data_IF_238348370326
#
_entry.id   IF_238348370326
#
_cell.length_a   1.000
_cell.length_b   1.000
_cell.length_c   1.000
_cell.angle_alpha   90.00
_cell.angle_beta   90.00
_cell.angle_gamma   90.00
#
_symmetry.space_group_name_H-M   'P 1'
#
loop_
_entity.id
_entity.type
_entity.pdbx_description
1 polymer ?
#
# COMPACT_ATOMS: atom_id res chain seq x y z
N UNK A 1 5.39 23.84 -3.55
CA UNK A 1 4.57 23.67 -2.41
C UNK A 1 4.46 22.43 -1.71
N UNK A 2 5.06 22.15 -0.45
CA UNK A 2 5.40 20.62 0.30
C UNK A 2 3.85 19.87 0.64
N UNK A 3 3.74 18.85 -0.14
CA UNK A 3 2.29 18.20 -0.02
C UNK A 3 2.53 17.71 1.60
N UNK A 4 1.74 17.78 2.29
CA UNK A 4 0.68 17.07 4.09
C UNK A 4 0.16 16.52 3.83
N UNK A 5 0.23 14.95 3.64
CA UNK A 5 -1.09 14.18 3.32
C UNK A 5 -1.74 14.57 4.34
N UNK A 6 -3.17 14.42 4.32
CA UNK A 6 -4.03 14.30 4.76
C UNK A 6 -4.34 13.15 5.52
N UNK A 7 -4.03 12.83 6.43
CA UNK A 7 -3.94 11.51 6.84
C UNK A 7 -5.59 11.11 8.07
N UNK A 8 -6.69 11.82 6.98
CA UNK A 8 -8.15 11.31 8.26
C UNK A 8 -8.37 10.50 8.21
N UNK A 9 -7.84 9.10 7.11
CA UNK A 9 -8.66 7.75 7.20
C UNK A 9 -6.74 6.94 7.10
N UNK A 10 -6.01 6.10 7.76
CA UNK A 10 -5.13 4.86 7.49
C UNK A 10 -5.48 3.98 7.95
N UNK A 11 -5.47 2.55 6.92
CA UNK A 11 -5.73 1.22 7.12
C UNK A 11 -4.88 0.85 7.21
N UNK A 12 -4.77 -0.35 8.48
CA UNK A 12 -3.78 -1.54 8.85
C UNK A 12 -4.16 -2.60 7.61
N UNK A 13 -3.12 -3.52 6.46
CA UNK A 13 -3.52 -4.48 5.77
C UNK A 13 -3.89 -5.66 6.97
N UNK A 14 -4.61 -5.98 6.67
CA UNK A 14 -5.45 -7.27 7.25
C UNK A 14 -4.31 -8.83 6.94
N UNK A 15 -3.91 -8.80 6.01
CA UNK A 15 -3.26 -9.83 5.34
C UNK A 15 -2.61 -9.38 3.95
N UNK A 16 -1.31 -10.05 3.75
CA UNK A 16 -0.54 -9.49 2.20
C UNK A 16 0.77 -10.43 2.00
N UNK A 17 1.13 -10.45 1.01
CA UNK A 17 2.03 -11.51 0.45
C UNK A 17 2.69 -11.00 -0.72
N UNK A 18 3.96 -11.05 -1.43
CA UNK A 18 4.51 -10.92 -1.99
C UNK A 18 4.25 -12.04 -3.06
N UNK A 19 4.32 -11.10 -4.53
CA UNK A 19 4.18 -12.38 -5.98
C UNK A 19 4.29 -12.08 -7.18
N UNK A 20 4.38 -12.26 -8.40
CA UNK A 20 4.72 -12.16 -9.56
C UNK A 20 3.65 -11.77 -10.34
N UNK A 21 3.45 -10.76 -11.41
CA UNK A 21 3.16 -11.09 -12.45
C UNK A 21 4.00 -10.20 -13.47
N UNK A 22 4.00 -11.23 -15.01
CA UNK A 22 4.88 -10.93 -16.18
C UNK A 22 6.89 -10.72 -15.56
N UNK A 23 7.29 -11.00 -14.55
CA UNK A 23 8.37 -11.00 -14.33
C UNK A 23 8.36 -9.32 -13.27
N UNK A 24 7.43 -9.11 -12.86
CA UNK A 24 7.05 -7.65 -11.94
C UNK A 24 6.67 -8.31 -10.88
N UNK A 25 7.50 -8.06 -9.40
CA UNK A 25 6.70 -7.92 -8.10
C UNK A 25 5.43 -7.53 -7.60
N UNK A 26 4.51 -7.80 -7.25
CA UNK A 26 3.17 -7.78 -6.85
C UNK A 26 3.53 -7.45 -5.25
N UNK A 27 3.08 -6.71 -4.76
CA UNK A 27 2.22 -6.90 -3.23
C UNK A 27 1.20 -6.45 -3.61
N UNK A 28 -0.07 -8.34 -3.32
CA UNK A 28 -0.58 -8.06 -2.71
C UNK A 28 -1.06 -8.10 -1.30
N UNK A 29 -2.17 -6.81 -0.56
CA UNK A 29 -2.61 -6.87 0.34
C UNK A 29 -4.51 -6.50 0.13
N UNK A 30 -4.59 -7.53 1.43
CA UNK A 30 -6.14 -7.00 2.28
C UNK A 30 -6.42 -6.49 2.75
N UNK A 31 -7.12 -5.31 2.17
CA UNK A 31 -7.43 -4.04 3.08
C UNK A 31 -9.14 -4.05 3.46
N UNK A 32 -9.48 -4.74 4.00
CA UNK A 32 -11.31 -4.79 4.01
C UNK A 32 -11.81 -3.61 4.33
N UNK A 33 -10.89 -2.87 5.00
CA UNK A 33 -11.51 -0.98 5.47
C UNK A 33 -11.28 -0.20 5.09
N UNK A 34 -10.55 -0.66 3.70
CA UNK A 34 -10.89 0.64 2.67
C UNK A 34 -11.74 1.24 2.51
N UNK A 35 -12.50 2.82 2.36
CA UNK A 35 -13.45 2.71 1.99
C UNK A 35 -13.36 3.03 0.58
N UNK A 36 -12.40 3.53 -0.09
CA UNK A 36 -12.75 3.12 -1.45
C UNK A 36 -13.40 1.87 -1.91
N UNK A 37 -14.43 2.55 -2.78
CA UNK A 37 -15.30 1.22 -3.75
C UNK A 37 -14.63 1.14 -4.99
N UNK A 38 -14.40 -0.41 -5.06
CA UNK A 38 -12.98 -1.13 -6.15
C UNK A 38 -13.70 -0.65 -7.37
N UNK A 39 -14.61 -0.52 -7.65
CA UNK A 39 -15.28 0.02 -9.16
C UNK A 39 -14.86 1.77 -9.16
N UNK A 40 -14.56 2.04 -8.42
CA UNK A 40 -13.64 3.67 -8.47
C UNK A 40 -12.72 3.63 -10.17
N UNK A 41 -13.19 4.34 -10.99
CA UNK A 41 -13.05 4.42 -11.98
C UNK A 41 -11.37 5.59 -11.79
N UNK A 42 -10.21 4.90 -11.45
CA UNK A 42 -9.18 5.50 -11.39
C UNK A 42 -8.76 5.98 -13.08
N UNK A 43 -8.31 7.42 -12.78
CA UNK A 43 -7.37 8.05 -13.85
C UNK A 43 -6.36 8.39 -13.93
N UNK A 44 -5.60 8.63 -12.49
CA UNK A 44 -4.31 9.02 -11.85
C UNK A 44 -4.68 8.64 -10.68
N UNK A 45 -3.39 8.69 -10.00
CA UNK A 45 -2.74 8.53 -8.86
C UNK A 45 -1.83 9.01 -8.54
N UNK A 46 -0.77 9.74 -7.03
CA UNK A 46 0.09 9.73 -6.72
C UNK A 46 0.16 9.31 -5.16
N UNK A 47 1.33 8.85 -4.89
CA UNK A 47 1.85 8.56 -3.51
C UNK A 47 2.60 8.74 -2.66
N UNK A 48 2.98 9.44 -1.47
CA UNK A 48 4.38 9.39 -0.42
C UNK A 48 4.47 8.10 0.48
N UNK A 49 5.48 8.07 0.76
CA UNK A 49 6.15 7.24 1.82
C UNK A 49 6.00 8.46 2.90
N UNK A 50 5.50 7.64 4.86
CA UNK A 50 6.10 8.71 5.47
C UNK A 50 6.61 7.21 6.73
N UNK A 51 7.60 7.81 7.10
CA UNK A 51 7.38 7.11 8.57
C UNK A 51 7.40 7.85 9.83
N UNK A 52 6.30 6.72 10.42
CA UNK A 52 5.73 7.54 11.77
C UNK A 52 6.26 7.00 13.15
N UNK A 53 7.07 7.52 13.34
CA UNK A 53 8.23 7.14 14.22
C UNK A 53 7.54 6.60 15.67
N UNK A 54 6.27 7.35 16.25
CA UNK A 54 5.73 6.72 17.60
C UNK A 54 4.92 5.30 17.56
N UNK A 55 4.93 5.11 16.30
CA UNK A 55 4.20 4.01 15.57
C UNK A 55 4.69 2.62 15.08
N UNK A 56 6.44 3.12 15.30
CA UNK A 56 7.45 2.49 14.25
C UNK A 56 6.88 1.49 13.19
N UNK A 57 6.69 2.44 12.52
CA UNK A 57 5.53 2.41 10.95
C UNK A 57 5.81 2.73 9.64
N UNK A 58 5.93 2.55 8.67
CA UNK A 58 5.55 3.06 7.15
C UNK A 58 4.56 3.54 7.00
N UNK A 59 3.67 4.33 6.61
CA UNK A 59 2.83 4.64 5.83
C UNK A 59 3.09 5.27 4.81
N UNK A 60 1.71 4.27 3.64
CA UNK A 60 2.12 4.72 2.13
C UNK A 60 0.72 5.78 2.14
N UNK A 61 0.86 7.08 1.67
CA UNK A 61 -0.18 7.84 1.45
C UNK A 61 -0.68 7.87 0.10
N UNK A 62 -1.87 7.11 -0.82
CA UNK A 62 -2.26 7.04 -1.81
C UNK A 62 -3.37 8.01 -2.12
N UNK A 63 -3.16 8.79 -3.18
CA UNK A 63 -3.61 9.77 -3.53
C UNK A 63 -4.94 9.71 -4.56
N UNK A 64 -6.24 9.37 -5.01
CA UNK A 64 -6.24 9.30 -6.19
C UNK A 64 -7.32 9.95 -6.84
N UNK A 65 -6.84 10.33 -7.89
CA UNK A 65 -7.61 11.71 -9.15
C UNK A 65 -7.77 12.77 -8.51
N UNK A 66 -6.98 12.94 -7.68
CA UNK A 66 -6.21 14.44 -6.56
C UNK A 66 -7.32 14.56 -5.83
N UNK A 67 -8.34 13.82 -5.64
CA UNK A 67 -9.57 14.08 -4.39
C UNK A 67 -9.15 12.99 -3.21
N UNK A 68 -9.55 11.56 -3.34
CA UNK A 68 -9.76 10.88 -2.10
C UNK A 68 -8.17 10.87 -1.87
N UNK A 69 -8.35 10.86 -0.75
CA UNK A 69 -6.53 9.99 -0.03
C UNK A 69 -6.92 9.20 0.83
N UNK A 70 -5.98 7.78 0.93
CA UNK A 70 -5.88 7.21 2.41
C UNK A 70 -4.55 6.67 2.47
N UNK A 71 -3.97 6.25 3.32
CA UNK A 71 -3.29 6.07 4.18
C UNK A 71 -3.14 4.08 3.85
N UNK A 72 -2.16 3.13 3.95
CA UNK A 72 -1.60 1.94 4.37
C UNK A 72 -0.78 1.67 5.46
N UNK A 73 -0.71 1.66 6.73
CA UNK A 73 -0.01 1.42 7.86
C UNK A 73 1.02 -0.20 7.80
N UNK A 74 2.25 0.26 7.87
CA UNK A 74 3.21 -0.81 7.95
C UNK A 74 3.81 -0.86 9.01
N UNK A 75 3.61 -1.57 10.16
CA UNK A 75 4.18 -1.11 11.50
C UNK A 75 5.41 -2.51 11.44
N UNK A 76 6.08 -2.42 11.92
CA UNK A 76 7.33 -3.34 11.97
C UNK A 76 7.06 -4.63 12.14
N UNK A 77 6.54 -4.87 13.17
CA UNK A 77 6.35 -6.15 13.90
C UNK A 77 4.83 -6.82 12.87
N UNK A 78 4.37 -6.41 12.17
CA UNK A 78 3.17 -6.87 10.96
C UNK A 78 3.27 -6.40 9.94
N UNK A 79 2.67 -6.13 8.92
CA UNK A 79 3.15 -6.04 7.45
C UNK A 79 4.15 -4.74 7.11
N UNK A 80 5.09 -4.67 8.14
CA UNK A 80 5.91 -4.28 7.81
C UNK A 80 7.44 -4.94 7.66
N UNK A 81 7.02 -6.41 8.16
CA UNK A 81 8.38 -7.21 7.98
C UNK A 81 7.93 -7.36 5.86
N UNK A 82 7.25 -7.09 5.42
CA UNK A 82 6.59 -7.18 3.98
C UNK A 82 7.74 -6.04 2.97
N UNK A 83 8.10 -5.04 4.01
CA UNK A 83 8.79 -4.12 3.04
C UNK A 83 9.95 -4.68 3.41
N UNK A 84 10.31 -5.27 4.41
CA UNK A 84 12.08 -6.00 4.60
C UNK A 84 12.31 -7.08 3.44
N UNK A 85 11.61 -7.50 2.69
CA UNK A 85 12.16 -8.27 1.65
C UNK A 85 12.21 -7.71 0.42
N UNK A 86 13.10 -8.57 -0.63
CA UNK A 86 13.98 -8.21 -1.15
C UNK A 86 12.99 -7.70 -2.58
N UNK A 87 12.13 -7.62 -2.63
CA UNK A 87 11.34 -7.69 -3.96
C UNK A 87 10.78 -6.00 -3.58
N UNK A 88 10.88 -5.84 -2.08
CA UNK A 88 10.42 -4.60 -1.62
C UNK A 88 11.28 -3.23 -2.09
N UNK A 89 13.00 -3.56 -2.21
CA UNK A 89 13.94 -2.68 -2.67
C UNK A 89 13.78 -2.30 -4.15
N UNK A 90 13.09 -2.99 -5.03
CA UNK A 90 12.83 -2.43 -6.61
C UNK A 90 11.52 -1.85 -6.42
N UNK A 91 11.35 -1.33 -7.91
CA UNK A 91 10.27 -0.52 -7.86
C UNK A 91 9.16 -2.15 -8.15
N UNK A 92 7.68 -2.35 -7.63
CA UNK A 92 6.83 -2.89 -7.56
C UNK A 92 5.25 -2.29 -8.10
N UNK A 93 4.61 -3.47 -8.28
CA UNK A 93 2.81 -3.04 -8.05
C UNK A 93 2.70 -3.32 -6.28
N UNK A 94 1.85 -2.39 -5.92
CA UNK A 94 0.68 -2.99 -4.99
C UNK A 94 -0.49 -2.87 -5.50
N UNK A 95 -1.13 -3.96 -5.40
CA UNK A 95 -2.61 -4.71 -5.58
C UNK A 95 -3.30 -4.51 -3.82
N UNK A 96 -4.51 -3.83 -4.09
CA UNK A 96 -4.95 -3.50 -2.99
C UNK A 96 -6.58 -3.86 -3.13
N UNK A 97 -6.93 -5.27 -2.20
CA UNK A 97 -8.15 -5.86 -2.68
C UNK A 97 -9.25 -5.23 -0.94
N UNK A 98 -10.10 -5.30 -1.14
CA UNK A 98 -11.72 -5.75 0.44
C UNK A 98 -11.62 -6.95 0.57
N UNK A 99 -11.64 -7.86 -0.36
CA UNK A 99 -11.63 -9.52 -0.10
C UNK A 99 -10.36 -10.20 0.97
N UNK A 100 -10.52 -11.06 1.67
CA UNK A 100 -9.29 -11.91 1.96
C UNK A 100 -8.82 -12.34 1.31
N UNK A 101 -7.65 -12.78 1.47
CA UNK A 101 -6.89 -13.20 0.44
C UNK A 101 -6.96 -14.99 0.06
N UNK A 102 -7.33 -15.67 1.05
CA UNK A 102 -7.86 -16.94 1.04
C UNK A 102 -8.97 -16.95 0.19
N UNK A 103 -10.19 -15.86 -0.10
CA UNK A 103 -11.40 -15.80 -0.79
C UNK A 103 -10.95 -15.38 -2.24
N UNK A 104 -9.80 -15.19 -2.78
CA UNK A 104 -9.94 -14.53 -3.88
C UNK A 104 -10.07 -15.29 -5.06
N UNK A 105 -10.78 -15.23 -5.74
CA UNK A 105 -10.97 -15.54 -7.06
C UNK A 105 -11.08 -14.59 -8.49
N UNK A 106 -10.19 -15.69 -9.66
CA UNK A 106 -10.32 -14.60 -10.98
C UNK A 106 -11.35 -13.64 -11.26
N UNK A 107 -12.22 -13.33 -10.87
CA UNK A 107 -12.93 -12.01 -11.07
C UNK A 107 -13.03 -11.28 -9.81
N UNK A 108 -12.45 -11.37 -8.48
CA UNK A 108 -12.07 -10.28 -7.67
C UNK A 108 -11.73 -9.35 -7.93
N UNK A 109 -12.52 -8.24 -7.34
CA UNK A 109 -12.17 -6.87 -7.75
C UNK A 109 -10.99 -6.10 -6.58
N UNK A 110 -10.40 -5.52 -7.62
CA UNK A 110 -8.96 -4.74 -7.12
C UNK A 110 -8.49 -3.57 -7.49
N UNK A 111 -7.52 -2.96 -6.66
CA UNK A 111 -7.06 -1.68 -7.25
C UNK A 111 -5.45 -1.94 -7.13
N UNK A 112 -5.43 -1.46 -8.41
CA UNK A 112 -3.75 -1.88 -8.77
C UNK A 112 -2.89 -0.64 -9.00
N UNK A 113 -1.74 -0.51 -8.15
CA UNK A 113 -0.96 1.17 -8.14
C UNK A 113 0.28 0.30 -8.49
N UNK A 114 0.68 0.74 -9.84
CA UNK A 114 1.95 0.75 -10.76
C UNK A 114 3.39 1.34 -9.84
N UNK A 115 4.49 0.82 -10.41
CA UNK A 115 5.93 2.15 -9.82
C UNK A 115 5.63 2.52 -8.84
N UNK A 116 5.15 2.02 -7.72
CA UNK A 116 5.47 1.98 -6.16
C UNK A 116 7.10 1.65 -5.82
N UNK A 117 7.80 2.89 -5.09
CA UNK A 117 8.88 2.38 -4.90
C UNK A 117 9.00 2.91 -3.36
N UNK A 118 9.50 2.28 -2.47
CA UNK A 118 9.85 2.63 -0.99
C UNK A 118 10.93 3.29 -1.06
N UNK A 119 10.66 4.70 -0.51
CA UNK A 119 11.89 5.88 0.41
C UNK A 119 11.76 5.11 1.60
N UNK A 120 12.78 5.20 2.05
CA UNK A 120 13.57 4.06 3.36
C UNK A 120 13.96 5.54 3.89
N UNK A 121 13.93 5.46 5.20
CA UNK A 121 13.70 6.47 6.31
C UNK A 121 14.99 5.47 7.22
N UNK A 122 16.13 6.73 7.57
CA UNK A 122 17.06 6.03 8.10
C UNK A 122 16.51 6.03 9.70
N UNK A 123 15.58 6.75 10.40
CA UNK A 123 14.71 6.68 11.37
C UNK A 123 14.45 5.26 11.67
N UNK A 124 13.91 4.70 10.51
CA UNK A 124 12.76 3.33 10.81
C UNK A 124 14.17 2.30 11.71
N UNK A 125 15.27 2.35 11.66
CA UNK A 125 16.91 0.89 11.70
C UNK A 125 16.02 0.30 11.14
N UNK A 126 15.47 -0.53 10.45
CA UNK A 126 14.60 -1.82 9.99
C UNK A 126 14.55 -1.47 8.14
#
# INVERSE_FOLDING_TARGET
MTYSPNLSEAHIPYDGGWTEENGKSVLLLSVPTIPIEVTTNIHKFSYTWLYEKEMDAYVLCIRLNNQEEFGLIFSQKDAGVLLLDTDAYGEFTLVVTKEHIENLKVETPYLSFPKISLTRSLLAGW
#
